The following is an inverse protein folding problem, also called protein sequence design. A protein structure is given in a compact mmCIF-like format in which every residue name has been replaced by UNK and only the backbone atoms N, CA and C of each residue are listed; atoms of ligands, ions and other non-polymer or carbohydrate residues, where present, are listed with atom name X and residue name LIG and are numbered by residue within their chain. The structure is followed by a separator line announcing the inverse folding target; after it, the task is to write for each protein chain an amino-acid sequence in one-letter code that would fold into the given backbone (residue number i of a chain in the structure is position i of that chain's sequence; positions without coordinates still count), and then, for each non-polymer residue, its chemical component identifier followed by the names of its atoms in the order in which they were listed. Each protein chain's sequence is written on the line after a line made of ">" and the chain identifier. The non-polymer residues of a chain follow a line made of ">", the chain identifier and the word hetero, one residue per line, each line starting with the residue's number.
data_IF_261725753098
#
_entry.id   IF_261725753098
#
_cell.length_a   1.000
_cell.length_b   1.000
_cell.length_c   1.000
_cell.angle_alpha   90.00
_cell.angle_beta   90.00
_cell.angle_gamma   90.00
#
_symmetry.space_group_name_H-M   'P 1'
#
loop_
_entity.id
_entity.type
_entity.pdbx_description
1 polymer ?
#
# COMPACT_ATOMS: atom_id res chain seq x y z
N UNK A 1 9.03 -18.67 44.28
CA UNK A 1 7.65 -18.45 43.91
C UNK A 1 7.53 -18.26 42.21
N UNK A 2 7.49 -19.39 41.99
CA UNK A 2 7.13 -18.81 40.25
C UNK A 2 8.04 -17.89 38.99
N UNK A 3 8.67 -18.50 38.44
CA UNK A 3 8.91 -18.00 37.01
C UNK A 3 7.70 -17.31 36.06
N UNK A 4 7.86 -15.95 36.42
CA UNK A 4 7.32 -15.23 34.98
C UNK A 4 7.41 -15.54 33.77
N UNK A 5 6.58 -16.16 33.46
CA UNK A 5 6.75 -16.86 31.84
C UNK A 5 6.49 -15.52 30.99
N UNK A 6 7.52 -14.37 30.90
CA UNK A 6 7.58 -13.00 29.90
C UNK A 6 7.30 -14.14 28.45
N UNK A 7 5.77 -13.95 28.05
CA UNK A 7 5.71 -14.81 26.61
C UNK A 7 7.02 -13.85 25.40
N UNK A 8 7.89 -14.53 25.27
CA UNK A 8 8.69 -13.27 24.32
C UNK A 8 7.77 -12.79 23.06
N UNK A 9 8.33 -11.59 22.85
CA UNK A 9 7.73 -11.10 21.78
C UNK A 9 7.63 -11.85 20.40
N UNK A 10 8.82 -13.16 20.17
CA UNK A 10 8.41 -14.10 19.55
C UNK A 10 7.28 -14.79 19.54
N UNK A 11 6.69 -15.85 20.60
CA UNK A 11 5.50 -16.17 21.11
C UNK A 11 3.97 -15.79 20.51
N UNK A 12 4.13 -14.14 20.94
CA UNK A 12 3.20 -13.28 20.18
C UNK A 12 3.17 -13.46 18.86
N UNK A 13 4.16 -13.39 17.99
CA UNK A 13 3.92 -13.26 16.53
C UNK A 13 3.52 -15.01 16.12
N UNK A 14 4.31 -16.17 16.42
CA UNK A 14 3.56 -17.46 16.62
C UNK A 14 2.51 -17.56 16.76
N UNK A 15 1.61 -17.02 18.02
CA UNK A 15 0.21 -17.40 18.01
C UNK A 15 -0.32 -16.19 17.12
N UNK A 16 -0.27 -15.42 16.57
CA UNK A 16 -0.88 -14.74 15.76
C UNK A 16 -0.59 -15.72 14.49
N UNK A 17 0.31 -15.59 13.74
CA UNK A 17 0.60 -16.54 12.73
C UNK A 17 0.00 -17.69 12.79
N UNK A 18 0.07 -18.34 14.02
CA UNK A 18 -1.18 -19.66 13.69
C UNK A 18 -2.59 -19.19 13.80
N UNK A 19 -2.79 -18.23 14.07
CA UNK A 19 -4.23 -17.85 14.18
C UNK A 19 -4.65 -17.88 12.98
N UNK A 20 -3.73 -16.77 12.07
CA UNK A 20 -3.89 -16.28 10.46
C UNK A 20 -3.85 -17.27 9.89
N UNK A 21 -3.10 -18.44 9.96
CA UNK A 21 -2.83 -19.33 8.66
C UNK A 21 -3.88 -20.04 8.10
N UNK A 22 -4.46 -20.54 9.04
CA UNK A 22 -5.60 -20.96 8.40
C UNK A 22 -6.63 -20.03 7.19
N UNK A 23 -6.56 -18.66 7.34
CA UNK A 23 -7.00 -17.72 6.13
C UNK A 23 -5.87 -17.53 5.47
N UNK A 24 -4.96 -17.21 5.58
CA UNK A 24 -3.83 -16.71 4.99
C UNK A 24 -3.18 -17.67 3.79
N UNK A 25 -2.67 -19.25 4.09
CA UNK A 25 -2.27 -19.71 2.88
C UNK A 25 -3.14 -20.59 2.03
N UNK A 26 -4.46 -20.77 2.41
CA UNK A 26 -5.39 -21.54 1.63
C UNK A 26 -5.09 -20.86 0.44
N UNK A 27 -5.85 -19.45 0.65
CA UNK A 27 -6.18 -18.50 -0.63
C UNK A 27 -4.65 -18.31 -1.06
N UNK A 28 -3.46 -17.79 -0.46
CA UNK A 28 -2.04 -18.32 -1.50
C UNK A 28 -1.95 -19.40 -2.38
N UNK A 29 -2.01 -20.01 -1.57
CA UNK A 29 -1.61 -21.98 -2.40
C UNK A 29 -2.84 -21.90 -3.41
N UNK A 30 -3.88 -21.25 -3.46
CA UNK A 30 -5.24 -21.45 -4.26
C UNK A 30 -4.51 -20.27 -5.60
N UNK A 31 -4.28 -19.19 -5.21
CA UNK A 31 -3.38 -18.35 -6.42
C UNK A 31 -2.00 -18.69 -7.07
N UNK A 32 -1.15 -19.50 -5.82
CA UNK A 32 0.02 -19.74 -6.72
C UNK A 32 0.53 -20.72 -6.35
N UNK A 33 0.18 -21.79 -5.68
CA UNK A 33 0.31 -23.06 -5.17
C UNK A 33 0.94 -23.90 -6.69
N UNK A 34 0.21 -23.74 -7.53
CA UNK A 34 0.87 -24.84 -8.53
C UNK A 34 2.25 -23.98 -8.74
N UNK A 35 2.90 -23.01 -8.97
CA UNK A 35 3.99 -22.40 -9.26
C UNK A 35 5.43 -22.96 -8.70
N UNK A 36 6.17 -23.38 -8.98
CA UNK A 36 7.55 -23.92 -8.62
C UNK A 36 8.37 -23.29 -7.44
N UNK A 37 8.09 -21.85 -7.64
CA UNK A 37 8.59 -20.68 -6.51
C UNK A 37 7.73 -20.90 -5.34
N UNK A 38 6.69 -21.24 -4.79
CA UNK A 38 5.50 -21.26 -3.90
C UNK A 38 6.21 -21.57 -2.49
N UNK A 39 6.82 -22.48 -2.62
CA UNK A 39 7.11 -22.41 -1.41
C UNK A 39 8.26 -21.46 -1.04
N UNK A 40 9.42 -21.10 -1.87
CA UNK A 40 10.35 -20.26 -1.22
C UNK A 40 9.98 -18.69 -1.54
N UNK A 41 8.51 -18.57 -2.05
CA UNK A 41 7.63 -17.46 -1.63
C UNK A 41 7.11 -17.17 -0.22
N UNK A 42 6.48 -18.55 -0.10
CA UNK A 42 5.99 -18.74 1.41
C UNK A 42 7.14 -18.54 2.14
N UNK A 43 7.98 -18.84 2.24
CA UNK A 43 9.28 -18.51 3.37
C UNK A 43 9.80 -17.15 3.43
N UNK A 44 10.10 -16.27 2.31
CA UNK A 44 9.89 -14.77 2.26
C UNK A 44 9.30 -14.19 2.78
N UNK A 45 7.59 -15.01 2.89
CA UNK A 45 6.90 -13.86 3.35
C UNK A 45 6.91 -14.10 4.99
N UNK A 46 6.83 -15.19 5.05
CA UNK A 46 6.92 -15.31 7.05
C UNK A 46 8.24 -14.63 7.22
N UNK A 47 9.62 -14.74 6.71
CA UNK A 47 10.50 -13.57 7.14
C UNK A 47 10.31 -12.47 6.97
N UNK A 48 9.28 -11.93 5.88
CA UNK A 48 8.84 -10.41 5.90
C UNK A 48 7.91 -9.82 7.00
N UNK A 49 7.08 -10.99 7.16
CA UNK A 49 6.11 -10.47 8.74
C UNK A 49 6.75 -10.53 9.70
N UNK A 50 7.97 -11.61 10.22
CA UNK A 50 8.57 -11.57 11.33
C UNK A 50 9.61 -10.10 12.06
N UNK A 51 9.72 -9.91 10.42
CA UNK A 51 10.90 -9.19 10.16
C UNK A 51 10.13 -7.64 10.85
N UNK A 52 8.64 -7.16 10.18
CA UNK A 52 7.66 -6.37 10.31
C UNK A 52 7.73 -6.16 11.78
N UNK A 53 6.74 -7.26 12.50
CA UNK A 53 7.24 -7.35 13.70
C UNK A 53 8.17 -6.67 14.65
N UNK A 54 9.40 -7.64 14.54
CA UNK A 54 10.51 -7.20 15.30
C UNK A 54 10.96 -5.87 14.76
N UNK A 55 10.30 -4.87 14.33
CA UNK A 55 10.96 -4.14 13.43
C UNK A 55 9.87 -3.09 14.17
N UNK A 56 8.63 -3.50 14.79
CA UNK A 56 7.19 -2.51 15.15
C UNK A 56 7.83 -1.83 16.57
N UNK A 57 7.39 -0.43 16.09
CA UNK A 57 7.27 0.10 17.75
C UNK A 57 6.71 -0.22 18.60
N UNK A 58 7.09 -0.12 19.74
CA UNK A 58 6.54 -0.69 20.94
C UNK A 58 4.99 0.07 21.58
N UNK A 59 4.66 1.36 21.51
CA UNK A 59 3.55 2.16 21.46
C UNK A 59 2.64 1.29 20.04
N UNK A 60 2.93 1.01 19.05
CA UNK A 60 2.15 0.41 18.06
C UNK A 60 1.64 -1.29 18.45
N UNK A 61 2.84 -1.76 19.06
CA UNK A 61 2.56 -3.09 19.67
C UNK A 61 1.14 -3.37 20.52
N UNK A 62 1.37 -2.23 21.72
CA UNK A 62 0.43 -1.83 22.19
C UNK A 62 -0.81 -1.48 22.01
N UNK A 63 -0.74 -0.50 20.66
CA UNK A 63 -2.21 -0.82 19.92
C UNK A 63 -2.53 -1.41 19.22
N UNK A 64 -2.12 -2.59 18.78
CA UNK A 64 -2.09 -3.91 18.55
C UNK A 64 -2.84 -4.87 19.72
N UNK A 65 -2.07 -5.02 20.57
CA UNK A 65 -3.03 -5.56 21.91
C UNK A 65 -4.50 -5.20 22.53
N UNK A 66 -4.34 -3.47 22.00
CA UNK A 66 -6.11 -2.76 22.06
C UNK A 66 -6.91 -2.70 20.90
N UNK A 67 -6.59 -2.97 20.17
CA UNK A 67 -7.28 -3.53 18.81
C UNK A 67 -7.95 -5.30 19.17
N UNK A 68 -6.97 -5.94 19.25
CA UNK A 68 -7.43 -6.95 19.53
C UNK A 68 -8.32 -7.57 20.87
N UNK A 69 -8.20 -6.73 21.62
CA UNK A 69 -9.53 -6.58 22.70
C UNK A 69 -10.46 -5.84 23.12
N UNK A 70 -10.61 -5.19 21.31
CA UNK A 70 -11.85 -4.07 21.25
C UNK A 70 -11.71 -4.29 19.63
N UNK A 71 -12.09 -5.68 19.71
CA UNK A 71 -12.17 -5.54 17.33
C UNK A 71 -13.39 -5.22 16.98
N UNK A 72 -14.39 -4.56 17.72
CA UNK A 72 -15.94 -3.82 17.34
C UNK A 72 -15.09 -2.34 17.34
N UNK A 73 -13.77 -1.79 17.72
CA UNK A 73 -13.66 -0.08 17.70
C UNK A 73 -13.64 0.65 16.55
N UNK A 74 -13.99 0.24 15.63
CA UNK A 74 -14.76 0.78 14.48
C UNK A 74 -16.01 1.11 14.16
N UNK A 75 -17.08 0.62 15.16
CA UNK A 75 -17.78 0.11 14.85
C UNK A 75 -19.07 1.42 15.71
N UNK A 76 -18.41 2.15 16.29
CA UNK A 76 -18.79 3.08 17.83
C UNK A 76 -19.13 4.11 17.36
N UNK A 77 -20.15 4.38 17.89
CA UNK A 77 -21.43 5.82 17.58
C UNK A 77 -20.17 7.02 17.25
N UNK A 78 -19.42 6.99 17.92
CA UNK A 78 -18.61 8.18 18.38
C UNK A 78 -17.22 8.40 17.07
N UNK A 79 -17.34 7.09 16.48
CA UNK A 79 -16.62 7.22 15.23
C UNK A 79 -17.02 8.27 13.81
N UNK A 80 -15.74 9.40 14.01
CA UNK A 80 -16.22 10.65 12.81
C UNK A 80 -15.40 10.30 12.18
N UNK A 81 -15.00 10.42 10.73
CA UNK A 81 -13.99 10.17 9.71
C UNK A 81 -13.82 11.74 8.94
N UNK A 82 -12.88 12.19 9.10
CA UNK A 82 -12.49 13.22 8.09
C UNK A 82 -11.32 13.08 7.18
N UNK A 83 -11.47 13.45 5.78
CA UNK A 83 -10.61 13.43 5.17
C UNK A 83 -10.44 14.57 3.95
N UNK A 84 -9.12 14.80 3.87
CA UNK A 84 -8.52 15.75 3.33
C UNK A 84 -7.27 15.51 2.44
N UNK A 85 -7.09 16.51 1.29
CA UNK A 85 -5.52 16.41 1.25
C UNK A 85 -5.01 17.65 1.49
N UNK A 86 -3.80 17.05 2.03
CA UNK A 86 -2.70 17.96 2.96
C UNK A 86 -2.51 19.43 2.45
N UNK A 87 -1.95 19.45 1.31
CA UNK A 87 -1.57 20.78 1.05
C UNK A 87 -3.01 21.83 0.99
N UNK A 88 -4.22 21.23 0.85
CA UNK A 88 -5.48 21.85 0.92
C UNK A 88 -6.12 22.52 2.02
N UNK A 89 -5.62 21.53 3.15
CA UNK A 89 -6.64 21.41 4.01
C UNK A 89 -5.50 22.60 4.92
N UNK A 90 -4.19 22.24 4.96
CA UNK A 90 -3.13 23.33 5.63
C UNK A 90 -1.74 23.46 5.17
N UNK A 91 -1.52 23.20 3.55
CA UNK A 91 0.20 23.05 3.09
C UNK A 91 0.68 21.97 3.32
N UNK A 92 0.90 21.63 4.11
CA UNK A 92 1.97 20.52 4.90
C UNK A 92 1.66 19.86 6.04
N UNK A 93 2.37 18.83 6.08
CA UNK A 93 2.29 18.33 7.23
C UNK A 93 2.43 18.57 8.63
N UNK A 94 3.37 19.75 8.73
CA UNK A 94 3.10 20.70 9.97
C UNK A 94 2.09 21.74 10.06
N UNK A 95 1.49 22.09 9.10
CA UNK A 95 -0.37 22.87 8.89
C UNK A 95 -1.07 21.52 9.19
N UNK A 96 -0.71 20.08 8.89
CA UNK A 96 -1.83 19.32 9.79
C UNK A 96 -1.62 19.39 11.31
N UNK A 97 -0.55 19.49 11.71
CA UNK A 97 -0.43 19.52 13.47
C UNK A 97 -1.31 20.72 13.39
N UNK A 98 -0.79 22.44 13.26
CA UNK A 98 -1.50 23.55 13.45
C UNK A 98 -3.04 23.34 13.44
N UNK A 99 -3.12 22.41 13.00
CA UNK A 99 -5.08 21.84 12.62
C UNK A 99 -5.36 20.81 13.54
N UNK A 100 -4.69 20.07 14.68
CA UNK A 100 -5.28 18.86 15.26
C UNK A 100 -6.00 19.61 16.67
N UNK A 101 -6.19 20.51 16.96
CA UNK A 101 -7.47 21.39 18.23
C UNK A 101 -8.66 21.60 17.15
N UNK A 102 -8.37 21.59 16.29
CA UNK A 102 -9.85 22.24 14.87
C UNK A 102 -10.94 20.53 15.02
N UNK A 103 -9.32 19.58 14.81
CA UNK A 103 -9.74 18.55 14.31
C UNK A 103 -10.58 17.75 15.67
N UNK A 104 -10.21 17.81 16.75
CA UNK A 104 -10.72 17.55 17.89
C UNK A 104 -11.89 18.30 18.38
N UNK A 105 -12.08 19.25 18.20
CA UNK A 105 -12.97 20.42 18.61
C UNK A 105 -14.24 19.98 17.72
N UNK A 106 -13.88 19.51 16.43
CA UNK A 106 -15.07 18.95 15.51
C UNK A 106 -15.23 17.74 16.00
N UNK A 107 -14.72 16.78 16.76
CA UNK A 107 -15.11 15.19 17.33
C UNK A 107 -14.57 14.24 16.52
N UNK A 108 -13.31 14.88 15.45
CA UNK A 108 -12.93 13.97 14.79
C UNK A 108 -12.35 13.06 15.31
N UNK A 109 -12.27 11.39 15.05
CA UNK A 109 -11.48 10.18 15.60
C UNK A 109 -11.03 9.65 14.54
N UNK A 110 -10.63 10.01 13.33
CA UNK A 110 -10.65 9.00 12.28
C UNK A 110 -10.05 9.99 10.92
N UNK A 111 -9.01 10.35 10.46
CA UNK A 111 -7.96 10.89 9.62
C UNK A 111 -7.54 10.30 8.57
N UNK A 112 -8.31 10.64 7.51
CA UNK A 112 -8.10 9.82 6.25
C UNK A 112 -6.98 10.86 5.47
N UNK A 113 -5.64 10.92 4.93
CA UNK A 113 -4.80 11.96 4.55
C UNK A 113 -5.07 11.08 2.86
N UNK A 114 -5.47 11.94 2.01
CA UNK A 114 -5.10 11.48 0.27
C UNK A 114 -3.92 11.35 -0.12
N UNK A 115 -3.87 9.97 -0.76
CA UNK A 115 -2.03 9.92 -1.39
C UNK A 115 -0.91 11.05 -1.15
N UNK A 116 -0.44 10.39 0.06
CA UNK A 116 0.89 11.94 0.73
C UNK A 116 1.98 11.06 0.58
N UNK A 117 2.42 9.62 -0.53
CA UNK A 117 3.50 9.22 -0.86
C UNK A 117 3.92 9.74 -2.22
N UNK A 118 5.13 9.77 -2.83
CA UNK A 118 5.84 10.59 -3.27
C UNK A 118 5.06 9.84 -4.84
N UNK A 119 4.89 11.11 -5.52
CA UNK A 119 3.94 10.76 -6.67
C UNK A 119 4.96 10.99 -7.59
N UNK A 120 4.63 11.04 -8.97
CA UNK A 120 5.11 10.79 -10.72
C UNK A 120 5.45 12.74 -10.24
N UNK A 121 6.48 13.05 -11.39
CA UNK A 121 6.49 14.53 -11.68
C UNK A 121 5.01 14.69 -12.39
N UNK A 122 4.90 16.04 -12.45
CA UNK A 122 3.37 16.81 -12.94
C UNK A 122 1.71 15.92 -12.56
N UNK A 123 1.52 16.02 -13.82
CA UNK A 123 -0.28 14.87 -13.19
C UNK A 123 0.01 13.77 -12.67
N UNK A 124 -0.74 13.79 -11.91
CA UNK A 124 -0.24 12.24 -10.89
C UNK A 124 -1.44 11.64 -10.75
N UNK A 125 -2.60 11.99 -10.91
CA UNK A 125 -3.88 12.25 -10.66
C UNK A 125 -4.39 12.38 -9.33
N UNK A 126 -3.59 13.47 -8.63
CA UNK A 126 -4.05 13.50 -7.51
C UNK A 126 -2.98 12.66 -6.33
N UNK A 127 -2.40 11.97 -6.70
CA UNK A 127 -0.98 11.63 -6.22
C UNK A 127 -1.22 10.17 -6.06
N UNK A 128 -2.40 9.29 -6.82
CA UNK A 128 -2.24 8.23 -6.80
C UNK A 128 -1.36 7.07 -7.85
N UNK A 129 -0.67 7.81 -8.44
CA UNK A 129 0.55 7.67 -9.17
C UNK A 129 1.91 7.97 -8.39
N UNK A 130 1.79 6.46 -7.84
CA UNK A 130 2.94 6.12 -7.07
C UNK A 130 4.68 5.94 -7.47
N UNK A 131 5.46 6.52 -7.35
CA UNK A 131 6.82 6.19 -7.83
C UNK A 131 7.74 6.13 -6.91
N UNK A 132 7.06 6.32 -4.95
CA UNK A 132 7.86 6.04 -4.11
C UNK A 132 7.12 5.58 -3.07
N UNK A 133 6.94 3.90 -2.38
CA UNK A 133 6.13 3.94 -1.60
C UNK A 133 6.88 4.17 -0.16
N UNK A 134 8.15 4.66 -0.23
CA UNK A 134 9.11 4.69 0.90
C UNK A 134 9.46 5.76 1.40
N UNK A 135 8.50 7.14 0.67
CA UNK A 135 9.17 8.27 0.60
C UNK A 135 8.00 9.29 0.25
N UNK A 136 7.28 9.93 1.20
CA UNK A 136 6.49 10.96 1.47
C UNK A 136 6.92 12.28 0.10
N UNK A 137 5.39 12.69 -0.29
CA UNK A 137 6.01 13.57 -1.35
C UNK A 137 6.74 15.03 -0.93
N UNK A 138 7.89 14.87 -1.30
CA UNK A 138 8.53 16.48 -0.69
C UNK A 138 8.00 17.55 -0.68
N UNK A 139 6.42 17.80 -1.09
CA UNK A 139 5.96 19.01 -1.13
C UNK A 139 5.04 19.28 0.34
N UNK A 140 5.06 17.97 0.94
CA UNK A 140 3.87 17.96 2.54
C UNK A 140 5.18 17.72 3.17
N UNK A 141 6.48 17.10 2.93
CA UNK A 141 7.61 17.26 4.04
C UNK A 141 8.10 15.60 4.42
N UNK A 142 8.76 15.16 5.55
CA UNK A 142 9.46 14.09 5.06
C UNK A 142 8.62 13.35 6.42
N UNK A 143 9.36 11.96 5.93
CA UNK A 143 8.71 10.40 6.52
C UNK A 143 8.36 10.68 8.27
N UNK A 144 9.89 11.51 8.67
CA UNK A 144 10.06 11.92 10.33
C UNK A 144 8.73 12.75 10.64
N UNK A 145 8.01 13.48 9.47
CA UNK A 145 6.98 14.96 9.96
C UNK A 145 5.99 13.65 9.99
N UNK A 146 5.59 12.77 8.87
CA UNK A 146 4.63 11.64 8.86
C UNK A 146 4.29 11.10 10.27
N UNK A 147 5.42 10.63 10.83
CA UNK A 147 5.40 9.93 11.64
C UNK A 147 4.86 10.91 12.87
N UNK A 148 5.38 11.83 12.92
CA UNK A 148 5.46 12.73 13.91
C UNK A 148 3.55 13.16 13.91
N UNK A 149 3.12 13.73 12.67
CA UNK A 149 1.48 13.59 12.56
C UNK A 149 0.82 12.32 12.79
N UNK A 150 1.38 11.22 12.65
CA UNK A 150 0.65 10.05 12.98
C UNK A 150 0.45 9.75 14.37
N UNK A 151 1.71 10.21 15.36
CA UNK A 151 2.20 9.89 16.49
C UNK A 151 1.22 11.33 17.31
N UNK A 152 0.82 12.28 16.83
CA UNK A 152 0.33 13.47 17.20
C UNK A 152 -1.46 12.88 17.04
N UNK A 153 -2.16 12.31 16.22
CA UNK A 153 -3.11 12.08 15.68
C UNK A 153 -3.28 10.71 17.01
N UNK A 154 -2.84 9.89 17.15
CA UNK A 154 -3.12 8.60 18.02
C UNK A 154 -2.88 8.89 19.81
N UNK A 155 -2.54 10.41 19.92
CA UNK A 155 -2.08 10.66 21.40
C UNK A 155 -3.62 11.51 21.44
N UNK A 156 -4.45 12.15 20.86
CA UNK A 156 -5.83 12.50 20.82
C UNK A 156 -6.82 11.62 20.33
N UNK A 157 -6.35 10.42 20.49
CA UNK A 157 -7.33 9.26 20.12
C UNK A 157 -8.00 8.86 18.88
N UNK A 158 -7.02 9.74 17.79
CA UNK A 158 -7.40 9.58 16.41
C UNK A 158 -6.78 9.07 15.32
N UNK A 159 -7.32 7.78 14.88
CA UNK A 159 -7.04 6.76 14.17
C UNK A 159 -6.34 7.30 12.69
N UNK A 160 -5.02 7.18 11.93
CA UNK A 160 -4.79 7.94 11.20
C UNK A 160 -5.24 6.46 9.46
N UNK A 161 -5.39 6.77 8.38
CA UNK A 161 -5.52 6.16 7.38
C UNK A 161 -4.79 6.68 5.95
N UNK A 162 -4.20 5.95 4.97
CA UNK A 162 -3.36 6.34 4.14
C UNK A 162 -3.60 5.27 2.99
N UNK A 163 -4.05 6.12 1.70
CA UNK A 163 -4.47 5.32 0.73
C UNK A 163 -2.88 4.56 0.56
N UNK A 164 -3.50 2.85 0.43
CA UNK A 164 -2.39 1.92 -0.24
C UNK A 164 -2.98 1.53 -1.85
N UNK A 165 -1.96 2.11 -2.89
CA UNK A 165 -2.13 2.09 -4.05
C UNK A 165 -1.45 1.19 -4.76
N UNK A 166 -2.19 -0.04 -4.00
CA UNK A 166 -1.86 -1.65 -4.66
C UNK A 166 -2.15 -1.87 -6.26
N UNK A 167 -3.14 -1.20 -7.47
CA UNK A 167 -3.43 -2.12 -8.52
C UNK A 167 -1.80 -1.64 -9.11
N UNK A 168 -1.56 -0.74 -9.00
CA UNK A 168 -0.73 -0.04 -10.17
C UNK A 168 0.53 0.88 -9.64
N UNK A 169 1.46 1.50 -10.42
CA UNK A 169 2.62 1.93 -9.87
C UNK A 169 2.98 3.28 -10.73
N UNK A 170 3.41 4.33 -10.17
CA UNK A 170 3.74 5.39 -11.68
C UNK A 170 4.54 4.64 -12.57
N UNK A 171 5.12 4.56 -13.77
CA UNK A 171 5.80 4.63 -15.22
C UNK A 171 7.38 5.11 -14.62
N UNK A 172 6.92 6.27 -13.93
CA UNK A 172 8.38 6.61 -12.92
C UNK A 172 9.25 5.91 -12.13
N UNK A 173 8.38 4.88 -11.67
CA UNK A 173 8.35 3.84 -10.29
C UNK A 173 9.95 2.96 -10.58
N UNK A 174 10.87 2.80 -9.59
CA UNK A 174 12.07 1.95 -9.56
C UNK A 174 11.65 1.06 -10.71
N UNK A 175 10.44 0.23 -10.39
CA UNK A 175 10.12 -1.71 -11.20
C UNK A 175 9.69 -1.03 -12.40
N UNK A 176 9.32 -0.28 -12.60
CA UNK A 176 8.62 -0.06 -14.35
C UNK A 176 9.67 0.52 -15.03
N UNK A 177 10.46 1.41 -14.09
CA UNK A 177 11.93 2.03 -15.33
C UNK A 177 12.79 0.55 -15.53
N UNK A 178 13.21 -0.42 -14.29
CA UNK A 178 13.97 -1.55 -14.30
C UNK A 178 12.78 -2.45 -15.74
N UNK A 179 11.62 -2.78 -15.72
CA UNK A 179 11.18 -3.10 -16.82
C UNK A 179 11.21 -2.66 -18.26
N UNK A 180 10.93 -1.21 -17.97
CA UNK A 180 11.22 -0.57 -19.24
C UNK A 180 12.37 -0.90 -20.10
N UNK A 181 13.56 -0.71 -19.20
CA UNK A 181 14.86 -0.98 -19.61
C UNK A 181 15.41 -2.70 -19.96
N UNK A 182 13.90 -3.96 -20.07
CA UNK A 182 14.25 -5.40 -20.70
C UNK A 182 14.36 -5.85 -19.14
N UNK A 183 14.61 -5.88 -17.75
CA UNK A 183 14.88 -6.29 -16.97
C UNK A 183 13.81 -7.38 -17.04
N UNK A 184 13.37 -8.75 -16.86
CA UNK A 184 13.11 -9.49 -17.00
C UNK A 184 12.48 -9.81 -16.44
N UNK A 185 12.99 -10.34 -14.94
CA UNK A 185 11.72 -10.06 -13.27
C UNK A 185 10.98 -9.17 -13.09
N UNK A 186 11.37 -7.58 -13.38
CA UNK A 186 10.44 -6.28 -13.60
C UNK A 186 9.36 -6.19 -14.62
N UNK A 187 10.30 -6.54 -16.07
CA UNK A 187 8.66 -7.34 -17.13
C UNK A 187 7.60 -7.99 -16.30
N UNK A 188 7.69 -9.04 -15.73
CA UNK A 188 6.64 -9.70 -14.93
C UNK A 188 6.25 -9.43 -13.86
N UNK A 189 6.41 -7.97 -13.18
CA UNK A 189 5.78 -6.83 -12.17
C UNK A 189 4.71 -6.27 -13.38
N UNK A 190 4.44 -6.29 -14.01
CA UNK A 190 3.63 -5.76 -15.00
C UNK A 190 2.83 -6.39 -16.53
N UNK A 191 1.64 -5.84 -16.67
CA UNK A 191 1.20 -6.88 -17.53
C UNK A 191 1.72 -6.35 -18.94
N UNK A 192 2.81 -6.60 -19.70
CA UNK A 192 3.13 -6.18 -20.68
C UNK A 192 3.28 -6.97 -21.99
N UNK A 193 3.08 -6.70 -23.33
CA UNK A 193 2.70 -7.36 -24.51
C UNK A 193 3.35 -6.82 -25.59
N UNK A 194 3.81 -7.69 -26.32
CA UNK A 194 4.79 -7.65 -27.66
C UNK A 194 3.74 -7.32 -28.86
N UNK A 195 2.63 -7.57 -28.96
CA UNK A 195 1.65 -7.48 -30.10
C UNK A 195 -0.12 -6.99 -29.47
N UNK A 196 -0.48 -6.43 -29.98
CA UNK A 196 -2.02 -5.61 -29.27
C UNK A 196 -2.93 -6.68 -29.85
N UNK A 197 -2.96 -8.09 -29.91
CA UNK A 197 -3.58 -8.92 -30.15
C UNK A 197 -4.57 -9.51 -29.19
N UNK A 198 -3.38 -9.65 -27.56
CA UNK A 198 -4.29 -9.44 -26.48
C UNK A 198 -4.47 -8.49 -25.94
N UNK A 199 -4.07 -7.12 -25.39
CA UNK A 199 -4.75 -6.28 -25.50
C UNK A 199 -6.17 -5.74 -26.40
N UNK A 200 -6.06 -6.26 -27.49
CA UNK A 200 -7.31 -6.28 -28.24
C UNK A 200 -8.94 -7.19 -27.68
N UNK A 201 -8.08 -8.73 -27.51
CA UNK A 201 -9.09 -9.66 -27.67
C UNK A 201 -9.61 -8.90 -25.88
N UNK A 202 -8.45 -8.67 -24.56
CA UNK A 202 -9.01 -8.35 -23.09
C UNK A 202 -10.01 -7.15 -23.83
N UNK A 203 -9.35 -6.05 -24.08
CA UNK A 203 -10.50 -4.80 -24.68
C UNK A 203 -12.04 -5.08 -24.90
N UNK A 204 -12.30 -6.16 -25.55
CA UNK A 204 -13.78 -6.79 -26.01
C UNK A 204 -14.57 -7.16 -24.88
N UNK A 205 -14.05 -6.74 -23.08
CA UNK A 205 -14.91 -6.89 -22.10
C UNK A 205 -14.88 -5.70 -21.06
N UNK A 206 -13.89 -5.09 -21.18
CA UNK A 206 -12.76 -4.19 -19.97
C UNK A 206 -14.00 -3.21 -20.70
N UNK A 207 -14.13 -2.29 -19.19
CA UNK A 207 -15.39 -1.48 -19.36
C UNK A 207 -13.80 -0.09 -19.00
N UNK A 208 -13.93 1.18 -19.97
CA UNK A 208 -13.19 2.48 -19.75
C UNK A 208 -13.08 3.45 -18.80
N UNK A 209 -12.67 3.10 -17.66
CA UNK A 209 -12.30 3.87 -16.41
C UNK A 209 -12.22 5.47 -16.60
N UNK A 210 -11.54 6.13 -17.53
CA UNK A 210 -11.37 7.28 -17.90
C UNK A 210 -11.31 7.70 -19.76
N UNK A 211 -13.00 7.50 -19.97
CA UNK A 211 -12.76 7.76 -21.42
C UNK A 211 -12.28 8.80 -22.17
N UNK A 212 -12.81 9.97 -21.08
CA UNK A 212 -12.56 11.22 -21.67
C UNK A 212 -10.30 11.67 -21.75
N UNK A 213 -10.12 10.71 -20.65
CA UNK A 213 -8.55 11.23 -20.51
C UNK A 213 -7.75 9.91 -20.97
N UNK A 214 -7.78 8.96 -21.11
CA UNK A 214 -7.05 7.58 -21.28
C UNK A 214 -7.90 6.55 -21.67
N UNK A 215 -8.42 6.99 -23.11
CA UNK A 215 -8.76 5.95 -24.05
C UNK A 215 -8.65 4.30 -23.35
N UNK A 216 -9.52 3.33 -23.15
CA UNK A 216 -9.04 2.14 -23.74
C UNK A 216 -8.81 1.81 -22.00
N UNK A 217 -7.66 0.45 -21.69
CA UNK A 217 -7.38 -0.33 -20.73
C UNK A 217 -5.74 -0.40 -21.17
N UNK A 218 -5.25 -0.22 -22.21
CA UNK A 218 -3.63 -0.72 -22.66
C UNK A 218 -3.17 0.84 -23.54
N UNK A 219 -1.61 0.93 -23.18
CA UNK A 219 -1.23 2.48 -23.42
C UNK A 219 0.60 1.57 -24.38
N UNK A 220 0.38 1.85 -25.79
CA UNK A 220 1.89 1.13 -26.26
C UNK A 220 2.70 2.25 -26.51
N UNK A 221 3.79 2.24 -25.86
CA UNK A 221 5.28 3.07 -25.81
C UNK A 221 5.91 2.13 -26.90
N UNK A 222 6.21 3.09 -27.59
CA UNK A 222 6.94 3.05 -29.15
C UNK A 222 8.68 2.58 -28.46
N UNK A 223 8.86 3.57 -27.28
CA UNK A 223 10.28 3.31 -27.02
C UNK A 223 11.23 2.10 -26.51
N UNK A 224 10.30 1.42 -25.99
CA UNK A 224 10.31 -0.08 -25.16
C UNK A 224 9.53 -1.07 -26.42
N UNK A 225 8.81 -0.75 -27.22
CA UNK A 225 8.05 -1.80 -28.29
C UNK A 225 6.93 -2.75 -27.89
N UNK A 226 6.17 -1.99 -26.57
CA UNK A 226 5.59 -3.43 -25.71
C UNK A 226 4.56 -2.29 -25.26
N UNK A 227 2.92 -2.71 -25.15
CA UNK A 227 1.69 -2.39 -25.21
C UNK A 227 1.76 -2.67 -23.52
N UNK A 228 1.45 -1.79 -22.30
CA UNK A 228 1.34 -2.07 -20.95
C UNK A 228 -0.27 -2.16 -20.47
N UNK A 229 -0.57 -2.82 -19.77
CA UNK A 229 -1.78 -2.37 -19.21
C UNK A 229 -1.78 -0.85 -18.23
N UNK A 230 -2.67 -0.42 -18.45
CA UNK A 230 -3.21 0.95 -18.18
C UNK A 230 -4.76 1.12 -17.83
N UNK A 231 -5.27 0.41 -16.46
CA UNK A 231 -6.86 0.53 -16.43
C UNK A 231 -6.69 1.82 -16.05
N UNK A 232 -6.13 2.97 -16.03
CA UNK A 232 -6.65 3.96 -14.93
C UNK A 232 -5.78 5.08 -16.41
N UNK A 233 -4.82 6.02 -15.52
CA UNK A 233 -3.96 6.76 -16.40
C UNK A 233 -3.11 6.10 -17.63
N UNK A 234 -2.56 6.43 -18.41
CA UNK A 234 -1.13 6.12 -19.14
C UNK A 234 -0.14 6.20 -18.12
N UNK A 235 0.24 6.90 -17.12
CA UNK A 235 1.34 6.41 -16.74
C UNK A 235 1.14 5.95 -15.07
N UNK A 236 -0.30 5.29 -15.07
CA UNK A 236 -0.46 4.29 -14.07
C UNK A 236 -0.40 2.88 -14.33
N UNK A 237 0.46 2.06 -14.77
CA UNK A 237 1.49 1.04 -14.94
C UNK A 237 0.59 -0.16 -13.67
N UNK A 238 -0.61 -0.89 -14.48
CA UNK A 238 -1.13 -2.10 -13.67
C UNK A 238 -0.18 -3.23 -13.36
N UNK A 239 -0.12 -3.67 -12.09
CA UNK A 239 0.82 -4.20 -11.42
C UNK A 239 0.47 -6.04 -11.39
N UNK A 240 1.04 -6.90 -12.09
CA UNK A 240 1.21 -8.17 -12.32
C UNK A 240 0.87 -9.21 -10.89
N UNK A 241 -0.36 -8.73 -10.23
CA UNK A 241 -1.10 -9.92 -9.22
C UNK A 241 -0.84 -11.69 -9.29
N UNK A 242 -0.07 -12.22 -10.31
CA UNK A 242 0.27 -13.43 -11.25
C UNK A 242 1.18 -13.72 -10.92
N UNK A 243 1.74 -12.85 -10.90
CA UNK A 243 3.38 -12.59 -10.23
C UNK A 243 3.70 -12.82 -8.21
N UNK A 244 3.63 -13.86 -7.73
CA UNK A 244 4.02 -13.74 -6.12
C UNK A 244 5.29 -12.68 -5.54
N UNK A 245 6.05 -12.64 -6.54
CA UNK A 245 6.85 -11.33 -6.23
C UNK A 245 6.23 -10.03 -5.83
N UNK A 246 5.20 -9.62 -6.72
CA UNK A 246 4.34 -8.52 -6.53
C UNK A 246 4.04 -8.63 -5.27
N UNK A 247 3.38 -9.45 -4.71
CA UNK A 247 2.07 -9.52 -3.31
C UNK A 247 3.47 -9.20 -2.30
N UNK A 248 4.54 -10.40 -1.95
CA UNK A 248 5.56 -10.15 -1.21
C UNK A 248 5.83 -8.34 -1.09
N UNK A 249 5.87 -7.83 -2.27
CA UNK A 249 6.48 -6.28 -2.79
C UNK A 249 5.38 -5.10 -1.63
N UNK A 250 4.34 -5.84 -2.19
CA UNK A 250 3.37 -4.83 -1.11
C UNK A 250 3.08 -4.77 -0.19
N UNK A 251 2.99 -6.50 0.10
CA UNK A 251 3.34 -7.19 1.65
C UNK A 251 4.31 -6.17 2.68
N UNK A 252 5.60 -5.76 2.07
CA UNK A 252 6.66 -5.13 2.86
C UNK A 252 6.50 -3.45 2.57
N UNK A 253 5.41 -3.15 1.50
CA UNK A 253 5.27 -1.69 1.56
C UNK A 253 4.01 -2.18 2.77
N UNK A 254 3.33 -2.83 2.73
CA UNK A 254 2.19 -2.81 4.01
C UNK A 254 2.79 -2.63 5.55
N UNK A 255 3.82 -3.61 5.54
CA UNK A 255 4.43 -3.25 6.83
C UNK A 255 5.67 -2.76 7.22
N UNK A 256 5.75 -1.14 5.71
CA UNK A 256 6.55 -0.15 6.44
C UNK A 256 6.11 0.99 6.98
#
# INVERSE_FOLDING_TARGET
>A
MARTPSSTDDDIFDLRLARSAPDLFPMLEALYGARADYPAFRDRLVKALRKGWADRPADLRRLDLARDLEPDWFQRPRLAGYVFYIDRFNGNLQGVLDKLDYLEDLGVTYVHLMPCLKPRPGDSDGGYSVMDYRQINPAFGSMADFEAVSAALRARGMSLCVDLVLNHTAKEHAWAKKAAKGDPAYQDYYLMFDTPDLPKAYSRTLVEVFPDNAPGNFTHYPDIGKWVWTTFNEHQWDLNWANPAVFLEIVEVMLF
#
